data_IF_646989769593
#
_entry.id   IF_646989769593
#
_cell.length_a   1.000
_cell.length_b   1.000
_cell.length_c   1.000
_cell.angle_alpha   90.00
_cell.angle_beta   90.00
_cell.angle_gamma   90.00
#
_symmetry.space_group_name_H-M   'P 1'
#
loop_
_entity.id
_entity.type
_entity.pdbx_description
1 polymer ?
#
# COMPACT_ATOMS: atom_id res chain seq x y z
N UNK A 1 23.37 -4.24 -12.03
CA UNK A 1 22.65 -4.66 -11.34
C UNK A 1 22.71 -2.95 -10.69
N UNK A 2 21.51 -2.40 -10.82
CA UNK A 2 22.02 -1.04 -10.36
C UNK A 2 21.99 -0.68 -9.09
N UNK A 3 23.29 -0.30 -8.36
CA UNK A 3 23.61 0.42 -6.75
C UNK A 3 21.95 0.84 -6.56
N UNK A 4 21.47 0.00 -5.65
CA UNK A 4 20.41 0.68 -4.40
C UNK A 4 21.37 1.36 -3.64
N UNK A 5 20.49 2.42 -3.56
CA UNK A 5 21.03 3.76 -2.45
C UNK A 5 20.12 2.88 -1.15
N UNK A 6 21.20 2.99 0.17
CA UNK A 6 20.79 2.62 1.49
C UNK A 6 19.78 3.63 1.88
N UNK A 7 19.12 4.43 1.81
CA UNK A 7 18.40 5.32 2.39
C UNK A 7 17.88 6.34 0.80
N UNK A 8 17.09 5.55 0.24
CA UNK A 8 16.25 6.26 -1.48
C UNK A 8 15.50 7.21 -1.01
N UNK A 9 15.31 7.97 -1.70
CA UNK A 9 14.46 9.33 -1.41
C UNK A 9 13.11 9.48 -1.77
N UNK A 10 12.46 10.11 -1.79
CA UNK A 10 10.67 9.70 -1.54
C UNK A 10 10.98 10.20 -3.54
N UNK A 11 11.62 10.65 -3.88
CA UNK A 11 11.57 11.04 -5.84
C UNK A 11 12.35 9.73 -6.25
N UNK A 12 13.23 9.28 -5.94
CA UNK A 12 13.66 7.62 -6.31
C UNK A 12 12.91 6.48 -6.14
N UNK A 13 12.01 6.55 -5.30
CA UNK A 13 10.86 5.72 -5.04
C UNK A 13 10.29 5.55 -5.75
N UNK A 14 9.42 6.75 -6.07
CA UNK A 14 8.03 7.45 -7.26
C UNK A 14 8.67 6.63 -8.60
N UNK A 15 10.08 7.15 -9.30
CA UNK A 15 10.70 7.05 -10.24
C UNK A 15 10.52 5.41 -10.60
N UNK A 16 10.87 4.63 -9.77
CA UNK A 16 10.94 3.48 -9.58
C UNK A 16 9.20 2.27 -9.50
N UNK A 17 8.42 2.61 -8.28
CA UNK A 17 7.14 2.11 -8.67
C UNK A 17 6.27 3.14 -9.07
N UNK A 18 6.47 4.30 -9.63
CA UNK A 18 5.13 4.91 -9.84
C UNK A 18 5.38 5.38 -11.84
N UNK A 19 6.01 4.65 -12.55
CA UNK A 19 6.65 5.46 -13.94
C UNK A 19 5.72 5.91 -14.41
N UNK A 20 5.47 6.83 -15.25
CA UNK A 20 4.02 7.09 -16.38
C UNK A 20 3.43 6.24 -16.87
N UNK A 21 4.19 4.80 -17.66
CA UNK A 21 3.36 3.66 -17.96
C UNK A 21 2.28 3.06 -16.95
N UNK A 22 2.75 3.66 -15.85
CA UNK A 22 1.58 2.83 -14.50
C UNK A 22 0.75 3.58 -14.32
N UNK A 23 1.26 5.03 -14.58
CA UNK A 23 0.03 5.73 -13.28
C UNK A 23 -0.58 6.50 -14.67
N UNK A 24 0.01 6.31 -15.75
CA UNK A 24 -1.08 7.57 -16.90
C UNK A 24 -1.71 6.40 -17.43
N UNK A 25 -2.42 4.98 -16.85
CA UNK A 25 -3.41 4.64 -18.00
C UNK A 25 -4.46 4.77 -17.64
N UNK A 26 -5.30 5.82 -18.93
CA UNK A 26 -6.51 6.04 -18.61
C UNK A 26 -7.85 5.33 -18.33
N UNK A 27 -7.27 3.73 -18.47
CA UNK A 27 -8.32 2.81 -17.64
C UNK A 27 -8.07 2.32 -16.16
N UNK A 28 -7.03 3.22 -15.40
CA UNK A 28 -7.29 3.18 -14.26
C UNK A 28 -8.44 3.23 -13.55
N UNK A 29 -9.56 2.16 -13.06
CA UNK A 29 -11.08 2.54 -12.46
C UNK A 29 -10.32 3.01 -10.81
N UNK A 30 -9.45 3.83 -10.53
CA UNK A 30 -8.96 3.53 -9.07
C UNK A 30 -8.78 4.83 -9.05
N UNK A 31 -9.67 5.56 -9.05
CA UNK A 31 -9.52 6.98 -8.61
C UNK A 31 -8.86 7.28 -7.35
N UNK A 32 -9.24 6.12 -6.26
CA UNK A 32 -8.73 6.45 -4.87
C UNK A 32 -7.33 6.38 -4.73
N UNK A 33 -6.59 5.28 -5.98
CA UNK A 33 -5.31 5.80 -5.99
C UNK A 33 -4.59 6.57 -6.55
N UNK A 34 -5.15 7.67 -7.23
CA UNK A 34 -4.42 8.75 -7.67
C UNK A 34 -5.40 10.00 -6.73
N UNK A 35 -6.35 9.84 -5.70
CA UNK A 35 -6.63 10.76 -4.57
C UNK A 35 -5.91 10.81 -3.71
N UNK A 36 -5.25 9.90 -3.10
CA UNK A 36 -4.46 9.49 -2.03
C UNK A 36 -3.21 8.26 -2.26
N UNK A 37 -3.81 7.08 -2.48
CA UNK A 37 -2.76 5.77 -2.18
C UNK A 37 -1.64 6.35 -2.61
N UNK A 38 -1.21 6.75 -4.34
CA UNK A 38 -0.31 7.14 -4.86
C UNK A 38 0.79 8.09 -4.26
N UNK A 39 -0.12 9.04 -3.29
CA UNK A 39 0.81 10.26 -2.76
C UNK A 39 1.80 9.65 -1.29
N UNK A 40 0.42 8.75 -0.86
CA UNK A 40 0.81 8.22 0.36
C UNK A 40 2.25 6.84 0.28
N UNK A 41 1.66 5.88 -0.39
CA UNK A 41 2.41 4.74 -0.67
C UNK A 41 4.20 4.96 -0.87
N UNK A 42 4.58 5.89 -1.66
CA UNK A 42 6.21 6.00 -1.63
C UNK A 42 6.56 6.26 -0.09
N UNK A 43 5.93 6.77 0.94
CA UNK A 43 6.33 7.05 2.20
C UNK A 43 6.19 5.54 3.28
N UNK A 44 5.10 4.89 3.02
CA UNK A 44 5.15 3.85 3.37
C UNK A 44 6.03 2.74 3.08
N UNK A 45 6.54 2.34 1.52
CA UNK A 45 7.64 2.01 1.06
C UNK A 45 8.98 2.11 1.52
N UNK A 46 9.16 3.75 1.65
CA UNK A 46 10.66 3.95 2.83
C UNK A 46 10.51 3.86 3.91
N UNK A 47 9.38 3.85 4.83
CA UNK A 47 9.66 3.55 5.71
C UNK A 47 9.90 1.23 5.99
N UNK A 48 9.24 1.03 4.84
CA UNK A 48 9.46 -0.56 5.21
C UNK A 48 10.65 -0.91 4.87
N UNK A 49 11.55 -0.05 3.76
CA UNK A 49 12.62 0.02 3.33
C UNK A 49 13.70 0.03 4.03
N UNK A 50 13.30 0.73 5.77
CA UNK A 50 14.03 0.86 6.71
C UNK A 50 13.98 -0.26 7.49
N UNK A 51 13.25 -1.53 7.44
CA UNK A 51 13.18 -2.46 8.28
C UNK A 51 13.84 -3.97 7.86
N UNK A 52 14.13 -4.81 8.25
CA UNK A 52 14.64 -5.75 7.65
C UNK A 52 13.34 -6.69 7.39
N UNK A 53 12.18 -6.32 6.44
CA UNK A 53 11.21 -6.76 6.32
C UNK A 53 11.91 -6.97 4.76
N UNK A 54 11.11 -8.56 4.11
CA UNK A 54 11.31 -9.11 2.96
C UNK A 54 10.16 -8.39 2.08
N UNK A 55 10.32 -8.53 0.59
CA UNK A 55 9.27 -8.56 -0.31
C UNK A 55 8.35 -9.21 0.05
N UNK A 56 8.63 -10.89 0.09
CA UNK A 56 7.41 -11.88 0.48
C UNK A 56 6.97 -11.42 1.65
N UNK A 57 7.53 -10.55 2.86
CA UNK A 57 7.42 -10.08 4.30
C UNK A 57 5.89 -9.10 3.77
N UNK A 58 5.84 -8.27 3.18
CA UNK A 58 5.41 -7.23 2.55
C UNK A 58 3.73 -7.90 2.28
N UNK A 59 3.69 -8.93 1.57
CA UNK A 59 3.19 -9.67 0.61
C UNK A 59 2.35 -10.18 1.71
N UNK A 60 2.57 -10.63 2.33
CA UNK A 60 2.22 -11.78 3.79
C UNK A 60 1.33 -10.83 5.04
N UNK A 61 1.92 -9.86 5.12
CA UNK A 61 1.24 -8.27 5.79
C UNK A 61 0.29 -8.21 4.85
N UNK A 62 0.11 -7.91 3.67
CA UNK A 62 -0.77 -7.32 3.11
C UNK A 62 -2.05 -8.69 3.12
N UNK A 63 -1.47 -9.49 2.88
CA UNK A 63 -2.61 -10.94 2.91
C UNK A 63 -3.07 -10.85 4.39
N UNK A 64 -2.53 -11.05 5.24
CA UNK A 64 -2.81 -10.48 6.85
C UNK A 64 -4.25 -9.47 7.28
N UNK A 65 -3.76 -8.28 6.64
CA UNK A 65 -4.67 -7.47 6.59
C UNK A 65 -6.17 -7.42 5.92
N UNK A 66 -5.87 -7.97 4.37
CA UNK A 66 -7.03 -8.21 4.23
C UNK A 66 -7.59 -9.58 4.26
N UNK A 67 -7.08 -10.38 5.18
CA UNK A 67 -8.09 -11.82 6.00
C UNK A 67 -8.72 -11.07 6.98
N UNK A 68 -7.97 -10.19 7.90
CA UNK A 68 -8.87 -9.28 9.00
C UNK A 68 -9.78 -8.53 8.49
N UNK A 69 -9.87 -8.10 7.63
CA UNK A 69 -11.68 -7.57 7.02
C UNK A 69 -12.59 -8.20 6.97
N UNK A 70 -12.99 -9.77 6.96
CA UNK A 70 -13.33 -10.72 7.58
C UNK A 70 -14.05 -10.55 8.65
N UNK A 71 -13.04 -11.03 9.74
CA UNK A 71 -13.23 -11.15 11.40
C UNK A 71 -14.04 -9.81 12.03
N UNK A 72 -12.99 -8.39 10.91
CA UNK A 72 -14.04 -7.20 11.79
C UNK A 72 -15.35 -6.99 11.28
N UNK A 73 -15.81 -7.98 10.50
CA UNK A 73 -16.77 -7.81 9.92
C UNK A 73 -18.01 -8.62 10.95
N UNK A 74 -17.75 -9.44 12.04
CA UNK A 74 -18.23 -10.42 12.57
C UNK A 74 -18.47 -9.63 13.98
N UNK A 75 -18.37 -8.19 13.90
CA UNK A 75 -17.90 -7.22 15.26
C UNK A 75 -19.55 -6.68 15.19
N UNK A 76 -20.45 -7.06 15.65
CA UNK A 76 -21.52 -6.20 15.65
C UNK A 76 -21.87 -4.93 16.14
N UNK A 77 -22.41 -4.38 15.12
CA UNK A 77 -22.75 -2.64 15.24
C UNK A 77 -21.56 -1.85 14.43
N UNK A 78 -21.72 -0.11 14.61
CA UNK A 78 -20.76 0.49 13.83
C UNK A 78 -19.07 -0.07 13.87
N UNK A 79 -18.87 -0.37 14.42
CA UNK A 79 -17.48 -0.43 15.44
C UNK A 79 -16.99 -1.27 14.32
N UNK A 80 -17.70 -2.91 14.12
CA UNK A 80 -17.13 -3.48 12.52
C UNK A 80 -16.87 -3.06 11.54
N UNK A 81 -17.71 -2.26 11.08
CA UNK A 81 -17.96 -1.88 10.01
C UNK A 81 -16.68 -0.37 9.81
N UNK A 82 -16.74 0.25 10.89
CA UNK A 82 -15.96 1.32 10.90
C UNK A 82 -13.96 0.30 10.88
N UNK A 83 -13.85 -0.42 11.83
CA UNK A 83 -12.68 -1.38 11.87
C UNK A 83 -12.56 -1.91 9.78
N UNK A 84 -13.53 -2.62 9.61
CA UNK A 84 -13.21 -2.98 8.38
C UNK A 84 -13.13 -2.28 7.51
N UNK A 85 -14.01 -1.05 7.34
CA UNK A 85 -13.29 0.38 6.44
C UNK A 85 -11.52 0.55 6.60
N UNK A 86 -11.59 0.69 7.66
CA UNK A 86 -10.23 1.34 7.95
C UNK A 86 -8.77 0.20 7.31
N UNK A 87 -9.30 -0.87 7.59
CA UNK A 87 -8.71 -2.34 6.80
C UNK A 87 -8.85 -2.49 5.49
N UNK A 88 -9.72 -2.02 4.82
CA UNK A 88 -9.47 -1.96 3.73
C UNK A 88 -8.60 -1.14 2.75
N UNK A 89 -9.02 0.15 3.42
CA UNK A 89 -8.08 1.07 3.26
C UNK A 89 -6.60 1.02 3.24
N UNK A 90 -6.49 0.22 4.39
CA UNK A 90 -4.44 -0.24 4.46
C UNK A 90 -4.54 -1.25 3.66
N UNK A 91 -5.26 -2.48 3.24
CA UNK A 91 -4.69 -3.17 2.10
C UNK A 91 -4.38 -2.97 0.87
N UNK A 92 -5.20 -1.80 0.36
CA UNK A 92 -5.01 -0.79 -0.70
C UNK A 92 -3.98 -0.28 -0.85
N UNK A 93 -3.62 0.31 0.37
CA UNK A 93 -2.20 1.33 0.37
C UNK A 93 -1.16 0.79 0.36
N UNK A 94 -1.08 -0.74 1.20
CA UNK A 94 -0.11 -1.90 1.42
C UNK A 94 0.69 -2.21 -0.41
N UNK A 95 -0.59 -2.27 -1.25
CA UNK A 95 -0.61 -3.03 -2.50
C UNK A 95 -0.15 -1.88 -3.65
N UNK A 96 -0.60 -1.01 -3.25
CA UNK A 96 -0.11 0.62 -4.13
C UNK A 96 1.36 1.03 -4.59
#
# INVERSE_FOLDING_TARGET
MQTRPSRPTIAQIREVSQPPSVTGRSNAEHWIADLYLRKISPYVTRILLRTPITANGVTWLMILIGASIGPALLIQGWFGIALALILSHKQMLIDC
#
